data_IF_677910045472
#
_entry.id   IF_677910045472
#
_cell.length_a   1.000
_cell.length_b   1.000
_cell.length_c   1.000
_cell.angle_alpha   90.00
_cell.angle_beta   90.00
_cell.angle_gamma   90.00
#
_symmetry.space_group_name_H-M   'P 1'
#
loop_
_entity.id
_entity.type
_entity.pdbx_description
1 polymer ?
#
# COMPACT_ATOMS: atom_id res chain seq x y z
N UNK A 1 -13.27 24.90 -66.53
CA UNK A 1 -12.36 25.56 -66.73
C UNK A 1 -12.65 26.93 -66.36
N UNK A 2 -11.81 27.88 -65.41
CA UNK A 2 -10.05 27.80 -65.82
C UNK A 2 -9.53 28.24 -64.59
N UNK A 3 -8.76 27.56 -63.76
CA UNK A 3 -7.78 28.20 -63.09
C UNK A 3 -6.92 29.43 -63.22
N UNK A 4 -5.95 29.61 -62.00
CA UNK A 4 -5.29 30.42 -62.36
C UNK A 4 -5.08 32.16 -62.85
N UNK A 5 -4.73 33.22 -61.57
CA UNK A 5 -3.83 34.24 -61.91
C UNK A 5 -5.15 35.19 -61.08
N UNK A 6 -4.57 35.78 -60.09
CA UNK A 6 -3.21 36.81 -59.82
C UNK A 6 -2.88 36.66 -58.83
N UNK A 7 -1.49 36.07 -58.72
CA UNK A 7 -0.38 36.26 -57.64
C UNK A 7 -0.04 37.86 -57.48
N UNK A 8 0.41 37.93 -56.12
CA UNK A 8 1.82 39.04 -55.91
C UNK A 8 1.48 40.64 -55.08
N UNK A 9 1.32 40.95 -54.37
CA UNK A 9 2.18 42.21 -54.05
C UNK A 9 2.08 42.69 -52.37
N UNK A 10 3.18 42.57 -51.71
CA UNK A 10 3.98 42.53 -51.07
C UNK A 10 3.98 43.21 -49.93
N UNK A 11 4.41 43.24 -48.74
CA UNK A 11 5.79 43.88 -47.79
C UNK A 11 4.77 44.61 -47.09
N UNK A 12 4.93 44.46 -45.72
CA UNK A 12 5.84 45.08 -44.21
C UNK A 12 5.42 46.62 -44.42
N UNK A 13 5.08 46.65 -42.81
CA UNK A 13 5.24 47.93 -41.89
C UNK A 13 5.80 47.43 -40.63
N UNK A 14 6.98 48.14 -40.49
CA UNK A 14 8.15 47.70 -39.23
C UNK A 14 7.39 48.80 -37.97
N UNK A 15 7.48 47.98 -36.95
CA UNK A 15 7.96 49.07 -36.03
C UNK A 15 7.56 50.39 -35.20
N UNK A 16 7.19 50.46 -33.81
CA UNK A 16 8.34 50.48 -32.83
C UNK A 16 7.49 51.20 -32.16
N UNK A 17 8.37 51.44 -30.12
CA UNK A 17 8.18 51.48 -29.11
C UNK A 17 8.27 50.48 -28.20
N UNK A 18 9.21 50.02 -27.13
CA UNK A 18 9.84 50.87 -26.66
C UNK A 18 9.99 50.68 -25.13
N UNK A 19 10.78 49.95 -24.86
CA UNK A 19 10.95 49.74 -23.10
C UNK A 19 11.61 50.67 -22.55
N UNK A 20 11.54 50.53 -21.34
CA UNK A 20 12.19 49.81 -20.01
C UNK A 20 11.24 49.81 -18.77
N UNK A 21 11.31 48.75 -17.81
CA UNK A 21 12.25 49.06 -16.54
C UNK A 21 11.59 47.67 -15.78
N UNK A 22 12.70 46.99 -15.01
CA UNK A 22 12.83 46.11 -14.00
C UNK A 22 11.31 45.82 -13.19
N UNK A 23 10.85 44.96 -13.16
CA UNK A 23 10.72 43.93 -11.78
C UNK A 23 11.05 43.21 -11.58
N UNK A 24 11.44 43.14 -10.09
CA UNK A 24 12.23 41.98 -9.13
C UNK A 24 11.71 40.73 -9.40
N UNK A 25 12.19 39.69 -9.43
CA UNK A 25 12.37 38.51 -8.78
C UNK A 25 11.97 38.20 -6.98
N UNK A 26 10.78 37.55 -7.32
CA UNK A 26 10.93 37.18 -5.30
C UNK A 26 10.11 35.98 -5.67
N UNK A 27 11.14 35.22 -5.78
CA UNK A 27 11.13 33.39 -5.99
C UNK A 27 11.48 33.40 -4.34
N UNK A 28 10.59 33.50 -3.86
CA UNK A 28 10.24 32.77 -2.41
C UNK A 28 10.52 31.27 -2.62
N UNK A 29 11.92 30.90 -2.39
CA UNK A 29 12.18 30.08 -1.31
C UNK A 29 12.09 29.65 0.16
N UNK A 30 10.72 28.30 0.36
CA UNK A 30 10.52 28.04 1.33
C UNK A 30 11.61 27.09 1.13
N UNK A 31 12.91 26.63 1.72
CA UNK A 31 13.44 25.55 2.79
C UNK A 31 12.25 24.71 3.37
N UNK A 32 12.50 23.57 2.30
CA UNK A 32 11.61 21.91 2.15
C UNK A 32 13.27 21.71 3.60
N UNK A 33 12.49 21.41 5.14
CA UNK A 33 13.15 20.51 5.97
C UNK A 33 13.27 18.86 5.95
N UNK A 34 13.99 18.15 6.47
CA UNK A 34 14.38 17.06 5.53
C UNK A 34 13.59 15.64 6.02
N UNK A 35 13.86 14.63 5.20
CA UNK A 35 13.58 13.40 5.89
C UNK A 35 13.67 13.37 6.87
N UNK A 36 12.39 12.84 8.01
CA UNK A 36 12.35 12.30 9.21
C UNK A 36 12.14 10.67 8.88
N UNK A 37 12.86 9.91 9.05
CA UNK A 37 12.37 8.04 9.38
C UNK A 37 11.79 8.45 10.41
N UNK A 38 10.23 8.12 10.75
CA UNK A 38 9.73 7.42 11.33
C UNK A 38 8.60 6.60 11.00
N UNK A 39 8.75 5.24 11.08
CA UNK A 39 7.29 3.73 11.06
C UNK A 39 5.94 5.27 11.68
N UNK A 40 5.20 5.16 10.61
CA UNK A 40 3.74 5.48 10.41
C UNK A 40 3.01 4.34 11.70
N UNK A 41 2.91 5.20 12.96
CA UNK A 41 1.94 4.19 13.71
C UNK A 41 0.97 3.98 13.14
N UNK A 42 0.26 2.75 13.88
CA UNK A 42 -1.10 2.96 13.51
C UNK A 42 -2.44 3.76 13.76
N UNK A 43 -1.86 4.91 14.08
CA UNK A 43 -2.53 5.69 14.39
C UNK A 43 -2.90 6.62 13.35
N UNK A 44 -2.65 6.31 12.15
CA UNK A 44 -3.24 7.14 10.72
C UNK A 44 -4.76 6.55 10.56
N UNK A 45 -5.05 5.39 11.05
CA UNK A 45 -6.10 4.67 10.54
C UNK A 45 -7.34 4.74 11.43
N UNK A 46 -7.06 5.59 12.29
CA UNK A 46 -8.69 5.84 13.37
C UNK A 46 -8.58 7.29 12.97
N UNK A 47 -7.63 8.28 12.66
CA UNK A 47 -8.34 9.88 11.84
C UNK A 47 -8.68 9.34 10.37
N UNK A 48 -8.52 8.43 9.59
CA UNK A 48 -8.57 8.43 8.02
C UNK A 48 -10.16 7.97 8.12
N UNK A 49 -10.38 7.03 9.19
CA UNK A 49 -11.71 6.17 9.34
C UNK A 49 -12.75 7.43 9.65
N UNK A 50 -12.55 8.12 10.74
CA UNK A 50 -13.34 9.28 11.08
C UNK A 50 -13.17 10.40 9.83
N UNK A 51 -12.67 10.45 9.30
CA UNK A 51 -12.28 11.51 8.29
C UNK A 51 -13.08 10.81 7.10
N UNK A 52 -13.35 9.48 6.58
CA UNK A 52 -14.04 8.98 5.94
C UNK A 52 -15.74 8.81 5.89
N UNK A 53 -15.81 8.81 6.78
CA UNK A 53 -17.29 9.11 7.32
C UNK A 53 -17.55 10.47 7.15
N UNK A 54 -17.12 11.25 7.65
CA UNK A 54 -17.01 12.81 7.68
C UNK A 54 -17.45 12.93 5.98
N UNK A 55 -16.71 12.63 5.40
CA UNK A 55 -16.55 12.55 3.60
C UNK A 55 -18.13 11.63 2.60
N UNK A 56 -18.20 10.83 3.23
CA UNK A 56 -19.26 9.97 2.99
C UNK A 56 -20.30 11.14 3.71
N UNK A 57 -20.77 11.63 4.76
CA UNK A 57 -21.93 12.21 5.34
C UNK A 57 -21.80 13.64 4.53
N UNK A 58 -21.06 14.38 4.06
CA UNK A 58 -20.73 15.16 2.93
C UNK A 58 -21.42 15.30 1.76
N UNK A 59 -20.87 13.69 1.26
CA UNK A 59 -21.63 13.50 0.17
C UNK A 59 -22.93 13.13 0.16
N UNK A 60 -23.54 12.42 1.02
CA UNK A 60 -25.19 12.56 1.49
C UNK A 60 -26.00 13.81 0.81
N UNK A 61 -25.24 14.63 1.92
CA UNK A 61 -25.79 15.74 1.81
C UNK A 61 -25.53 16.69 0.23
N UNK A 62 -24.76 16.43 -0.37
CA UNK A 62 -24.59 17.02 -1.85
C UNK A 62 -25.37 16.48 -2.60
N UNK A 63 -25.42 14.77 -1.89
CA UNK A 63 -27.07 14.48 -3.25
C UNK A 63 -28.00 14.98 -3.31
N UNK A 64 -28.49 14.57 -2.07
CA UNK A 64 -30.27 15.48 -1.32
C UNK A 64 -29.91 16.85 -1.85
N UNK A 65 -28.82 18.01 -2.15
CA UNK A 65 -29.11 18.99 -2.44
C UNK A 65 -29.32 18.76 -4.19
N UNK A 66 -28.84 18.29 -4.71
CA UNK A 66 -28.14 17.92 -5.94
C UNK A 66 -29.55 17.41 -6.52
N UNK A 67 -30.66 16.52 -5.92
CA UNK A 67 -31.94 16.09 -5.92
C UNK A 67 -32.89 17.39 -5.75
N UNK A 68 -33.07 17.83 -4.91
CA UNK A 68 -33.65 19.25 -4.47
C UNK A 68 -33.93 20.63 -5.98
N UNK A 69 -32.47 20.70 -6.23
CA UNK A 69 -31.85 21.24 -7.91
C UNK A 69 -32.77 20.84 -8.76
N UNK A 70 -31.95 19.12 -9.05
CA UNK A 70 -32.74 18.87 -9.99
C UNK A 70 -34.41 18.38 -10.01
N UNK A 71 -35.17 18.48 -8.68
CA UNK A 71 -36.44 18.34 -8.75
C UNK A 71 -37.53 20.18 -8.54
N UNK A 72 -36.66 21.00 -8.59
CA UNK A 72 -36.60 22.86 -8.83
C UNK A 72 -36.63 22.79 -10.04
N UNK A 73 -35.79 22.61 -11.18
CA UNK A 73 -35.70 22.48 -12.03
C UNK A 73 -36.74 21.92 -13.17
N UNK A 74 -37.60 21.30 -12.36
CA UNK A 74 -39.04 20.74 -13.47
C UNK A 74 -38.72 20.13 -14.70
N UNK A 75 -39.45 19.46 -15.38
CA UNK A 75 -39.59 18.69 -16.64
C UNK A 75 -38.33 18.73 -17.62
N UNK A 76 -38.29 20.34 -17.77
CA UNK A 76 -36.75 20.63 -18.53
C UNK A 76 -35.45 20.22 -18.57
N UNK A 77 -35.16 20.58 -16.71
CA UNK A 77 -33.98 19.73 -16.06
C UNK A 77 -33.95 17.93 -16.10
N UNK A 78 -35.12 17.57 -15.81
CA UNK A 78 -35.32 16.42 -15.70
C UNK A 78 -34.56 15.58 -16.98
N UNK A 79 -35.14 16.25 -18.36
CA UNK A 79 -34.81 16.17 -19.52
C UNK A 79 -33.41 16.00 -19.73
N UNK A 80 -32.79 17.18 -19.40
CA UNK A 80 -31.44 17.31 -19.42
C UNK A 80 -30.61 16.71 -18.63
N UNK A 81 -31.12 16.05 -17.44
CA UNK A 81 -30.51 15.14 -16.68
C UNK A 81 -30.45 13.51 -17.27
N UNK A 82 -31.14 13.57 -18.44
CA UNK A 82 -31.46 11.66 -18.79
C UNK A 82 -33.21 11.09 -18.36
N UNK A 83 -33.66 12.20 -18.21
CA UNK A 83 -35.09 11.77 -18.12
C UNK A 83 -35.83 10.80 -16.66
N UNK A 84 -36.37 10.39 -16.92
CA UNK A 84 -37.20 9.24 -16.17
C UNK A 84 -35.74 8.13 -15.03
N UNK A 85 -34.85 7.60 -16.34
CA UNK A 85 -33.66 7.05 -15.70
C UNK A 85 -32.92 7.78 -14.57
N UNK A 86 -32.77 9.27 -14.86
CA UNK A 86 -31.94 10.26 -14.09
C UNK A 86 -32.14 9.64 -12.81
N UNK A 87 -33.65 9.54 -12.25
CA UNK A 87 -34.00 9.43 -10.83
C UNK A 87 -33.87 7.73 -10.23
N UNK A 88 -33.97 7.16 -10.83
CA UNK A 88 -33.57 5.63 -10.84
C UNK A 88 -31.76 5.50 -10.34
N UNK A 89 -30.95 6.23 -11.01
CA UNK A 89 -29.65 5.89 -11.07
C UNK A 89 -29.37 6.95 -9.77
N UNK A 90 -30.13 8.17 -9.47
CA UNK A 90 -29.97 8.68 -8.39
C UNK A 90 -30.29 7.92 -6.54
N UNK A 91 -31.58 7.11 -7.09
CA UNK A 91 -32.00 5.99 -5.99
C UNK A 91 -31.11 5.29 -6.00
N UNK A 92 -30.20 4.48 -7.07
CA UNK A 92 -29.57 2.64 -6.76
C UNK A 92 -28.24 3.37 -6.18
N UNK A 93 -27.15 4.77 -6.60
CA UNK A 93 -26.53 5.81 -5.89
C UNK A 93 -26.57 5.63 -4.28
N UNK A 94 -27.99 6.64 -3.71
CA UNK A 94 -28.21 6.40 -2.47
C UNK A 94 -28.25 4.96 -1.75
N UNK A 95 -29.02 3.82 -2.39
CA UNK A 95 -28.80 2.56 -2.03
C UNK A 95 -27.14 2.20 -1.43
N UNK A 96 -26.20 2.43 -2.77
CA UNK A 96 -24.61 2.09 -2.78
C UNK A 96 -24.41 2.83 -1.54
N UNK A 97 -24.63 4.29 -1.03
CA UNK A 97 -23.79 4.89 -0.22
C UNK A 97 -24.12 4.63 1.13
N UNK A 98 -25.75 3.82 1.32
CA UNK A 98 -26.56 3.47 2.76
C UNK A 98 -25.64 2.19 3.12
N UNK A 99 -25.30 1.38 2.33
CA UNK A 99 -24.67 -0.15 2.23
C UNK A 99 -23.19 -0.12 2.63
N UNK A 100 -22.40 1.02 1.83
CA UNK A 100 -21.31 1.21 2.44
C UNK A 100 -21.06 2.08 3.50
N UNK A 101 -21.76 2.93 3.88
CA UNK A 101 -22.14 3.34 5.31
C UNK A 101 -22.19 2.24 6.57
N UNK A 102 -22.83 1.28 6.21
CA UNK A 102 -22.88 -0.08 7.04
C UNK A 102 -21.93 -0.52 7.14
N UNK A 103 -21.16 -1.23 5.87
CA UNK A 103 -20.05 -1.48 5.99
C UNK A 103 -19.05 -1.04 6.60
N UNK A 104 -18.75 0.47 6.93
CA UNK A 104 -17.93 0.98 6.94
C UNK A 104 -18.40 0.98 9.10
N UNK A 105 -19.58 0.77 9.39
CA UNK A 105 -19.48 0.83 10.77
C UNK A 105 -19.41 -0.44 11.19
N UNK A 106 -20.00 -1.41 10.44
CA UNK A 106 -19.45 -3.10 11.09
C UNK A 106 -17.82 -3.04 11.08
N UNK A 107 -17.55 -2.68 10.48
CA UNK A 107 -16.10 -2.70 10.20
C UNK A 107 -15.43 -2.31 11.67
N UNK A 108 -15.60 -0.94 11.86
CA UNK A 108 -15.46 -0.30 13.18
C UNK A 108 -15.45 -0.68 13.97
N UNK A 109 -17.08 -1.12 14.32
CA UNK A 109 -17.30 -2.53 15.95
C UNK A 109 -16.62 -3.79 15.53
N UNK A 110 -15.96 -4.10 14.33
CA UNK A 110 -15.49 -5.38 14.56
C UNK A 110 -13.87 -5.10 15.31
N UNK A 111 -13.25 -4.17 14.53
CA UNK A 111 -11.85 -3.28 15.23
C UNK A 111 -12.05 -3.35 16.51
N UNK A 112 -12.66 -2.49 17.28
CA UNK A 112 -13.07 -2.32 18.26
C UNK A 112 -13.10 -3.35 19.54
N UNK A 113 -13.94 -4.55 19.09
CA UNK A 113 -13.93 -5.86 20.02
C UNK A 113 -12.20 -6.28 19.48
N UNK A 114 -11.71 -6.52 18.51
CA UNK A 114 -10.77 -6.90 18.33
C UNK A 114 -9.75 -6.34 19.21
N UNK A 115 -9.57 -5.12 19.34
CA UNK A 115 -8.63 -4.23 20.21
C UNK A 115 -8.57 -4.63 21.79
N UNK A 116 -10.42 -4.22 22.27
CA UNK A 116 -10.49 -4.88 23.20
C UNK A 116 -10.22 -6.31 23.65
N UNK A 117 -10.49 -7.17 22.90
CA UNK A 117 -9.89 -8.77 23.25
C UNK A 117 -8.18 -8.78 23.32
N UNK A 118 -7.65 -8.02 22.11
CA UNK A 118 -6.27 -8.13 22.66
C UNK A 118 -5.33 -7.06 23.47
N UNK A 119 -6.36 -6.29 24.28
CA UNK A 119 -5.78 -5.77 25.36
C UNK A 119 -5.92 -6.67 26.63
N UNK A 120 -6.98 -7.37 26.37
CA UNK A 120 -7.42 -7.96 27.57
C UNK A 120 -6.28 -9.26 27.73
N UNK A 121 -6.04 -9.78 26.29
CA UNK A 121 -5.49 -10.94 26.14
C UNK A 121 -3.67 -10.57 26.85
N UNK A 122 -3.33 -8.99 26.71
CA UNK A 122 -2.00 -8.80 26.32
C UNK A 122 -2.02 -9.01 28.13
N UNK A 123 -3.11 -8.20 28.46
CA UNK A 123 -2.91 -7.80 30.33
C UNK A 123 -2.78 -9.28 31.10
N UNK A 124 -3.85 -10.05 30.54
CA UNK A 124 -3.42 -11.18 31.03
C UNK A 124 -2.10 -11.98 30.80
N UNK A 125 -1.54 -12.16 30.06
CA UNK A 125 0.04 -12.58 29.48
C UNK A 125 0.87 -12.07 30.04
N UNK A 126 0.95 -10.42 30.64
CA UNK A 126 2.05 -9.60 31.03
C UNK A 126 1.66 -10.66 32.39
N UNK A 127 0.51 -10.43 33.44
CA UNK A 127 0.27 -10.82 34.45
C UNK A 127 0.89 -12.03 34.51
N UNK A 128 1.02 -13.24 33.65
CA UNK A 128 1.59 -14.68 34.07
C UNK A 128 3.21 -14.34 34.06
N UNK A 129 3.56 -13.61 33.10
CA UNK A 129 4.91 -13.31 32.87
C UNK A 129 5.64 -13.30 34.23
N UNK A 130 4.76 -11.95 34.62
CA UNK A 130 5.18 -11.36 36.27
C UNK A 130 4.77 -12.72 37.60
N UNK A 131 4.19 -13.48 37.34
CA UNK A 131 4.14 -14.64 37.98
C UNK A 131 5.57 -15.48 37.96
N UNK A 132 5.78 -15.67 36.81
CA UNK A 132 7.38 -16.79 36.26
C UNK A 132 8.66 -15.89 36.49
N UNK A 133 8.58 -14.64 37.29
CA UNK A 133 9.50 -14.50 37.18
C UNK A 133 9.88 -12.98 38.46
N UNK A 134 10.85 -13.61 39.33
CA UNK A 134 10.99 -13.13 41.01
C UNK A 134 11.11 -11.38 40.69
N UNK A 135 11.70 -10.86 39.97
CA UNK A 135 12.57 -9.45 39.29
C UNK A 135 11.15 -9.15 39.10
N UNK A 136 9.91 -9.29 38.75
CA UNK A 136 8.87 -8.50 37.92
C UNK A 136 7.99 -7.46 38.43
N UNK A 137 8.32 -6.07 37.60
CA UNK A 137 7.79 -4.74 38.48
C UNK A 137 6.12 -4.80 37.10
N UNK A 138 5.23 -5.23 37.76
CA UNK A 138 4.06 -4.74 37.14
C UNK A 138 3.52 -3.46 36.65
N UNK A 139 4.15 -2.65 37.53
CA UNK A 139 3.76 -1.19 36.95
C UNK A 139 4.30 -0.42 36.35
N UNK A 140 6.15 -1.25 35.53
CA UNK A 140 6.60 -1.00 34.33
C UNK A 140 5.81 -1.96 33.03
N UNK A 141 5.38 -2.61 33.16
CA UNK A 141 4.62 -3.21 32.07
C UNK A 141 2.85 -2.97 32.06
N UNK A 142 2.23 -2.90 32.74
CA UNK A 142 0.62 -1.75 32.28
C UNK A 142 0.99 -0.63 31.78
N UNK A 143 2.54 -0.31 31.00
CA UNK A 143 2.85 1.00 30.57
C UNK A 143 2.82 0.71 29.21
N UNK A 144 2.37 -0.20 28.57
CA UNK A 144 1.93 -0.70 26.94
C UNK A 144 0.80 0.28 26.99
N UNK A 145 0.26 0.55 25.85
CA UNK A 145 -0.66 1.80 25.50
C UNK A 145 -1.55 0.61 24.86
N UNK A 146 -2.87 1.14 25.11
CA UNK A 146 -3.91 0.25 24.45
C UNK A 146 -3.47 -0.02 22.89
N UNK A 147 -3.84 -1.31 22.42
CA UNK A 147 -3.39 -1.59 20.72
C UNK A 147 -4.10 -0.11 20.10
N UNK A 148 -3.45 0.49 19.33
CA UNK A 148 -3.99 1.57 18.47
C UNK A 148 -4.14 3.43 19.18
N UNK A 149 -3.70 3.35 20.84
CA UNK A 149 -3.44 4.47 21.57
C UNK A 149 -2.03 4.64 21.49
N UNK A 150 -1.86 6.31 20.98
CA UNK A 150 -0.78 6.33 20.94
C UNK A 150 -0.48 7.78 21.46
N UNK A 151 -0.21 8.22 22.81
CA UNK A 151 -0.62 9.67 23.18
C UNK A 151 0.30 9.97 25.12
N UNK A 152 1.18 10.06 24.74
CA UNK A 152 2.16 11.41 25.95
C UNK A 152 2.71 10.35 27.23
N UNK A 153 4.39 9.81 27.05
CA UNK A 153 4.88 10.01 28.19
C UNK A 153 6.36 9.96 27.96
N UNK A 154 7.63 10.16 28.29
CA UNK A 154 8.65 10.16 27.44
C UNK A 154 9.68 9.96 28.35
N UNK A 155 10.52 9.10 27.97
CA UNK A 155 11.65 8.89 28.67
C UNK A 155 12.70 7.91 28.35
N UNK A 156 13.53 7.95 27.98
CA UNK A 156 14.86 6.96 27.59
C UNK A 156 14.95 5.23 27.31
N UNK A 157 15.13 5.31 25.93
CA UNK A 157 15.99 4.56 25.68
C UNK A 157 16.83 3.17 26.38
N UNK A 158 16.23 2.15 24.87
CA UNK A 158 17.40 1.32 25.01
C UNK A 158 16.65 0.82 23.63
N UNK A 159 18.12 0.70 22.65
CA UNK A 159 18.01 -0.74 21.85
C UNK A 159 18.00 -1.80 21.99
N UNK A 160 16.92 -2.69 21.30
CA UNK A 160 16.94 -4.34 21.19
C UNK A 160 16.27 -4.15 19.94
N UNK A 161 16.80 -5.00 19.23
CA UNK A 161 15.64 -5.21 17.96
C UNK A 161 14.24 -6.25 17.92
N UNK A 162 13.84 -6.60 17.38
CA UNK A 162 12.49 -7.71 17.69
C UNK A 162 13.10 -9.26 17.87
N UNK A 163 13.59 -9.29 19.12
CA UNK A 163 13.06 -11.27 19.76
C UNK A 163 11.95 -11.80 19.21
N UNK A 164 11.67 -12.71 18.69
CA UNK A 164 10.44 -12.86 18.67
C UNK A 164 10.60 -14.57 19.34
N UNK A 165 9.94 -13.84 20.51
CA UNK A 165 9.79 -15.43 21.48
C UNK A 165 8.51 -16.06 20.96
N UNK A 166 9.20 -17.21 20.43
CA UNK A 166 8.11 -18.46 20.43
C UNK A 166 7.38 -19.16 21.85
N UNK A 167 6.52 -19.54 21.63
CA UNK A 167 5.37 -20.26 22.67
C UNK A 167 4.56 -19.65 24.25
N UNK A 168 3.21 -19.98 23.80
CA UNK A 168 2.22 -20.99 22.70
C UNK A 168 0.97 -20.83 23.92
N UNK A 169 -0.08 -20.95 23.13
CA UNK A 169 -0.69 -21.81 22.88
C UNK A 169 -1.53 -21.38 21.27
N UNK A 170 -1.21 -21.92 20.02
CA UNK A 170 -1.98 -22.02 19.01
C UNK A 170 -0.79 -23.32 18.65
N UNK A 171 -1.05 -24.43 18.52
CA UNK A 171 -0.35 -25.54 18.02
C UNK A 171 0.27 -25.59 16.44
N UNK A 172 1.22 -24.66 16.70
CA UNK A 172 1.87 -24.21 15.32
C UNK A 172 2.88 -25.71 15.58
N UNK A 173 2.47 -26.94 15.57
CA UNK A 173 3.55 -27.88 14.74
C UNK A 173 4.52 -27.44 13.86
N UNK A 174 5.99 -27.79 14.10
CA UNK A 174 6.97 -27.17 13.06
C UNK A 174 5.96 -28.27 12.21
N UNK A 175 6.33 -28.45 10.66
CA UNK A 175 5.11 -28.66 9.78
C UNK A 175 5.38 -30.28 9.96
N UNK A 176 4.80 -31.33 10.02
CA UNK A 176 4.21 -32.25 9.89
C UNK A 176 3.33 -31.78 8.93
N UNK A 177 3.66 -32.15 7.76
CA UNK A 177 2.85 -31.66 6.14
C UNK A 177 1.44 -32.07 6.39
N UNK A 178 0.44 -31.09 7.05
CA UNK A 178 -0.58 -31.65 7.40
C UNK A 178 -1.22 -32.12 6.06
N UNK A 179 -1.59 -33.41 5.70
CA UNK A 179 -1.95 -33.45 4.50
C UNK A 179 -3.25 -33.45 3.86
N UNK A 180 -3.77 -32.75 2.73
CA UNK A 180 -4.83 -31.80 2.41
C UNK A 180 -6.23 -32.63 2.76
N UNK A 181 -7.30 -32.08 3.35
CA UNK A 181 -8.38 -32.89 2.92
C UNK A 181 -9.06 -33.48 1.35
N UNK A 182 -9.43 -34.50 1.67
CA UNK A 182 -10.23 -35.13 -0.04
C UNK A 182 -10.74 -34.39 -0.41
N UNK A 183 -11.43 -33.56 0.55
CA UNK A 183 -12.47 -32.26 -0.40
C UNK A 183 -11.69 -30.79 -0.96
N UNK A 184 -10.68 -30.40 0.20
CA UNK A 184 -9.74 -29.59 -0.43
C UNK A 184 -8.93 -29.82 -1.46
N UNK A 185 -8.58 -31.11 -1.32
CA UNK A 185 -7.42 -31.88 -2.78
C UNK A 185 -8.52 -31.73 -4.08
N UNK A 186 -9.13 -32.01 -3.77
CA UNK A 186 -10.67 -32.37 -4.96
C UNK A 186 -11.08 -30.72 -5.38
N UNK A 187 -11.16 -29.44 -5.10
CA UNK A 187 -11.49 -28.71 -4.60
C UNK A 187 -9.92 -28.00 -6.05
N UNK A 188 -9.13 -27.91 -4.85
CA UNK A 188 -8.04 -27.42 -5.57
C UNK A 188 -7.41 -28.09 -6.81
N UNK A 189 -7.66 -29.41 -7.46
CA UNK A 189 -7.16 -30.11 -8.59
C UNK A 189 -8.55 -29.46 -9.57
N UNK A 190 -10.06 -29.18 -9.33
CA UNK A 190 -10.51 -28.25 -10.32
C UNK A 190 -10.31 -27.11 -10.63
N UNK A 191 -9.92 -26.45 -9.79
CA UNK A 191 -9.04 -25.20 -10.41
C UNK A 191 -8.26 -24.82 -11.11
N UNK A 192 -7.21 -25.95 -11.05
CA UNK A 192 -5.94 -26.33 -11.58
C UNK A 192 -5.90 -27.15 -12.69
N UNK A 193 -7.26 -27.70 -13.34
CA UNK A 193 -8.11 -28.05 -14.36
C UNK A 193 -8.31 -27.03 -15.42
N UNK A 194 -9.14 -26.10 -14.64
CA UNK A 194 -9.86 -24.59 -15.17
C UNK A 194 -8.24 -23.64 -15.71
N UNK A 195 -6.95 -23.86 -14.87
CA UNK A 195 -6.22 -23.26 -15.52
C UNK A 195 -5.29 -23.77 -16.47
N UNK A 196 -5.12 -24.79 -16.29
CA UNK A 196 -4.79 -25.59 -17.57
C UNK A 196 -5.62 -25.72 -18.74
N UNK A 197 -6.70 -25.30 -19.28
CA UNK A 197 -7.53 -24.80 -20.16
C UNK A 197 -7.21 -23.18 -20.52
N UNK A 198 -6.26 -22.55 -19.42
CA UNK A 198 -6.18 -20.94 -20.20
C UNK A 198 -7.63 -20.19 -19.62
N UNK A 199 -8.27 -20.85 -19.04
CA UNK A 199 -9.68 -19.70 -18.16
C UNK A 199 -9.11 -19.33 -17.28
N UNK A 200 -8.11 -18.11 -17.20
CA UNK A 200 -7.72 -17.64 -16.01
C UNK A 200 -8.17 -16.91 -14.97
N UNK A 201 -9.52 -16.02 -15.76
CA UNK A 201 -10.59 -15.54 -14.18
C UNK A 201 -11.14 -16.81 -13.77
N UNK A 202 -11.76 -17.40 -14.71
CA UNK A 202 -12.58 -18.41 -13.44
C UNK A 202 -11.22 -19.37 -13.19
N UNK A 203 -10.20 -20.02 -13.43
CA UNK A 203 -9.23 -20.63 -12.43
C UNK A 203 -8.81 -19.77 -11.13
N UNK A 204 -9.27 -18.60 -11.09
CA UNK A 204 -8.61 -17.30 -10.57
C UNK A 204 -10.05 -17.01 -9.22
N UNK A 205 -11.09 -17.63 -9.76
CA UNK A 205 -12.26 -17.49 -8.88
C UNK A 205 -12.09 -19.05 -8.17
N UNK A 206 -11.83 -19.69 -8.28
CA UNK A 206 -12.04 -21.11 -7.90
C UNK A 206 -11.03 -21.47 -6.92
N UNK A 207 -9.64 -20.55 -7.09
CA UNK A 207 -8.82 -20.61 -6.58
C UNK A 207 -9.20 -19.67 -4.98
N UNK A 208 -9.73 -18.63 -5.36
CA UNK A 208 -10.27 -17.82 -4.51
C UNK A 208 -10.85 -18.58 -3.31
N UNK A 209 -12.59 -19.48 -3.82
CA UNK A 209 -13.43 -20.22 -3.14
C UNK A 209 -12.22 -21.52 -2.21
N UNK A 210 -11.47 -22.00 -2.92
CA UNK A 210 -10.29 -23.09 -1.95
C UNK A 210 -9.78 -21.97 -0.67
N UNK A 211 -9.29 -21.01 -1.08
CA UNK A 211 -8.69 -20.37 0.30
C UNK A 211 -9.58 -20.20 1.08
N UNK A 212 -11.11 -19.52 1.04
CA UNK A 212 -11.74 -19.31 1.39
C UNK A 212 -12.54 -20.39 2.40
N UNK A 213 -12.73 -21.15 1.26
CA UNK A 213 -13.63 -22.45 2.05
C UNK A 213 -12.97 -23.69 2.68
N UNK A 214 -11.34 -23.61 3.02
CA UNK A 214 -10.05 -24.39 3.40
C UNK A 214 -9.04 -23.27 4.12
N UNK A 215 -9.96 -22.44 4.27
CA UNK A 215 -9.00 -21.36 4.97
C UNK A 215 -7.89 -21.66 6.44
N UNK A 216 -6.24 -21.59 6.41
CA UNK A 216 -5.59 -21.95 7.26
C UNK A 216 -5.42 -23.69 6.62
N UNK A 217 -5.94 -24.51 6.00
CA UNK A 217 -5.51 -25.56 5.54
C UNK A 217 -4.28 -25.70 4.25
N UNK A 218 -3.41 -26.55 4.42
CA UNK A 218 -2.40 -26.97 3.96
C UNK A 218 -2.25 -26.40 2.38
N UNK A 219 -2.99 -26.48 2.07
CA UNK A 219 -3.21 -25.49 0.38
C UNK A 219 -3.85 -24.37 0.09
N UNK A 220 -4.13 -23.69 1.24
CA UNK A 220 -4.45 -22.33 1.32
C UNK A 220 -3.24 -21.35 0.11
N UNK A 221 -2.34 -21.37 0.95
CA UNK A 221 -1.15 -20.81 0.41
C UNK A 221 -0.66 -21.04 -1.02
N UNK A 222 -0.85 -22.42 -1.65
CA UNK A 222 -0.44 -22.59 -2.53
C UNK A 222 -1.99 -21.98 -3.60
N UNK A 223 -2.83 -22.35 -3.37
CA UNK A 223 -4.12 -21.76 -4.05
C UNK A 223 -4.19 -20.28 -4.14
N UNK A 224 -4.05 -19.23 -3.20
CA UNK A 224 -3.37 -17.88 -3.35
C UNK A 224 -2.64 -17.44 -4.27
N UNK A 225 -1.39 -18.50 -4.26
CA UNK A 225 0.01 -17.65 -5.02
C UNK A 225 -0.99 -18.23 -6.91
N UNK A 226 -1.44 -19.74 -6.99
CA UNK A 226 -2.10 -19.58 -8.03
C UNK A 226 -3.34 -18.92 -8.64
N UNK A 227 -4.28 -18.07 -7.93
CA UNK A 227 -5.10 -16.89 -7.80
C UNK A 227 -4.27 -16.09 -8.88
N UNK A 228 -3.14 -15.37 -7.92
CA UNK A 228 -2.30 -14.05 -8.58
C UNK A 228 -1.80 -14.91 -9.56
N UNK A 229 -1.04 -16.13 -10.36
CA UNK A 229 -0.62 -16.53 -11.29
C UNK A 229 -1.67 -16.20 -12.58
N UNK A 230 -3.18 -16.73 -12.45
CA UNK A 230 -3.75 -16.58 -12.98
C UNK A 230 -4.63 -15.41 -13.41
N UNK A 231 -4.57 -14.52 -12.18
CA UNK A 231 -5.15 -12.99 -12.66
C UNK A 231 -3.83 -11.97 -13.53
N UNK A 232 -2.47 -12.57 -13.40
CA UNK A 232 -1.92 -11.84 -13.78
C UNK A 232 -1.59 -12.71 -15.28
N UNK A 233 -1.99 -13.72 -15.72
CA UNK A 233 -2.08 -14.40 -17.03
C UNK A 233 -3.36 -13.58 -17.48
N UNK A 234 -4.45 -13.20 -16.75
CA UNK A 234 -5.71 -12.60 -17.01
C UNK A 234 -5.34 -10.69 -17.50
N UNK A 235 -4.08 -10.58 -17.02
CA UNK A 235 -3.67 -9.11 -17.30
C UNK A 235 -4.52 -8.03 -16.13
N UNK A 236 -5.04 -8.77 -15.05
CA UNK A 236 -4.93 -8.03 -14.03
C UNK A 236 -4.27 -8.36 -12.78
N UNK A 237 -2.80 -7.21 -13.30
CA UNK A 237 -1.96 -7.06 -12.57
C UNK A 237 -2.39 -6.59 -10.74
N UNK A 238 -3.24 -5.72 -10.70
CA UNK A 238 -3.64 -5.02 -9.00
C UNK A 238 -4.07 -5.98 -8.38
N UNK A 239 -4.54 -6.97 -8.73
CA UNK A 239 -5.50 -8.43 -8.18
C UNK A 239 -4.76 -9.38 -8.25
N UNK A 240 -3.90 -9.54 -8.82
CA UNK A 240 -2.64 -10.33 -8.87
C UNK A 240 -1.38 -9.90 -7.43
N UNK A 241 -1.64 -9.14 -7.69
CA UNK A 241 0.04 -8.87 -6.64
C UNK A 241 -1.04 -8.76 -5.16
N UNK A 242 -2.35 -8.21 -5.14
CA UNK A 242 -3.37 -8.73 -3.69
C UNK A 242 -3.16 -10.12 -3.38
N UNK A 243 -3.43 -11.13 -4.56
CA UNK A 243 -3.34 -12.34 -4.19
C UNK A 243 -2.30 -12.89 -3.72
N UNK A 244 -0.93 -12.57 -3.96
CA UNK A 244 0.43 -12.47 -3.59
C UNK A 244 0.72 -12.34 -2.21
N UNK A 245 -0.01 -11.15 -1.96
CA UNK A 245 0.61 -11.01 -0.26
C UNK A 245 -0.60 -11.65 0.11
N UNK A 246 -1.85 -12.27 -0.04
CA UNK A 246 -2.58 -12.72 0.52
C UNK A 246 -1.92 -14.29 1.12
N UNK A 247 -1.56 -14.54 -0.29
CA UNK A 247 -0.21 -16.32 -0.13
C UNK A 247 0.82 -15.89 0.77
N UNK A 248 1.32 -15.12 0.64
CA UNK A 248 2.74 -14.47 1.81
C UNK A 248 2.51 -14.91 2.67
N UNK A 249 1.36 -13.80 3.13
CA UNK A 249 0.16 -14.23 4.40
C UNK A 249 -0.30 -15.31 4.96
N UNK A 250 -0.17 -16.20 4.42
CA UNK A 250 -1.37 -17.56 4.64
C UNK A 250 0.02 -18.54 4.88
N UNK A 251 1.27 -18.05 4.65
CA UNK A 251 2.47 -19.13 4.95
C UNK A 251 4.06 -18.17 4.57
N UNK A 252 4.26 -17.47 5.14
CA UNK A 252 5.50 -16.26 4.98
C UNK A 252 6.78 -17.14 5.28
N UNK A 253 6.48 -18.60 5.21
CA UNK A 253 8.13 -19.21 5.57
C UNK A 253 8.02 -20.69 4.06
N UNK A 254 7.03 -20.46 3.74
CA UNK A 254 6.57 -21.38 2.82
C UNK A 254 7.00 -21.27 1.67
N UNK A 255 6.96 -22.59 0.73
CA UNK A 255 7.74 -22.83 -0.57
C UNK A 255 7.40 -21.59 -1.37
N UNK A 256 6.12 -21.29 -1.38
CA UNK A 256 5.58 -20.38 -2.41
C UNK A 256 5.98 -18.48 -1.93
N UNK A 257 6.02 -18.67 -0.57
CA UNK A 257 6.55 -17.28 -0.25
C UNK A 257 7.44 -15.95 -1.24
N UNK A 258 8.95 -16.61 -1.46
CA UNK A 258 9.70 -16.23 -2.31
C UNK A 258 9.39 -15.76 -3.26
N UNK A 259 8.22 -16.44 -4.09
CA UNK A 259 8.11 -16.50 -5.72
C UNK A 259 6.80 -15.56 -5.27
N UNK A 260 6.18 -15.19 -4.46
CA UNK A 260 5.03 -14.12 -4.21
C UNK A 260 5.42 -13.08 -4.38
N UNK A 261 6.39 -13.10 -3.43
CA UNK A 261 7.43 -11.85 -3.40
C UNK A 261 7.91 -10.93 -4.77
N UNK A 262 8.35 -12.14 -5.26
CA UNK A 262 9.01 -11.59 -7.09
C UNK A 262 7.96 -11.02 -7.82
N UNK A 263 6.71 -12.24 -7.93
CA UNK A 263 5.49 -11.40 -8.37
C UNK A 263 5.26 -10.55 -8.03
N UNK A 264 5.16 -9.75 -6.55
CA UNK A 264 4.57 -8.59 -6.30
C UNK A 264 5.61 -7.37 -7.01
N UNK A 265 6.78 -7.28 -6.51
CA UNK A 265 7.94 -6.69 -6.70
C UNK A 265 8.04 -6.20 -8.81
N UNK A 266 8.10 -7.35 -9.36
CA UNK A 266 7.90 -7.38 -10.58
C UNK A 266 6.86 -6.27 -10.91
N UNK A 267 5.42 -6.60 -10.39
CA UNK A 267 4.22 -5.45 -10.66
C UNK A 267 4.98 -3.86 -10.46
N UNK A 268 5.24 -4.12 -8.87
CA UNK A 268 5.99 -2.59 -8.91
C UNK A 268 6.74 -1.71 -9.57
N UNK A 269 7.82 -2.67 -10.26
CA UNK A 269 8.65 -2.72 -10.91
C UNK A 269 7.82 -1.85 -12.69
N UNK A 270 6.66 -3.07 -12.78
CA UNK A 270 6.25 -2.37 -14.10
C UNK A 270 5.55 -1.33 -13.94
N UNK A 271 4.74 -0.43 -13.06
CA UNK A 271 4.49 0.67 -12.63
C UNK A 271 5.30 1.55 -12.69
N UNK A 272 6.29 1.19 -12.74
CA UNK A 272 6.71 2.62 -12.63
C UNK A 272 8.07 3.07 -11.27
N UNK A 273 7.93 2.43 -10.11
CA UNK A 273 8.53 2.24 -9.43
C UNK A 273 9.49 1.45 -8.80
N UNK A 274 10.48 1.42 -9.29
CA UNK A 274 12.12 0.78 -9.27
C UNK A 274 12.34 0.53 -7.99
N UNK A 275 12.37 2.10 -7.34
CA UNK A 275 12.92 1.92 -5.91
C UNK A 275 11.76 0.73 -4.71
N UNK A 276 10.29 1.32 -4.82
CA UNK A 276 9.64 0.32 -4.09
C UNK A 276 10.06 -1.09 -4.46
N UNK A 277 10.33 -1.56 -5.71
CA UNK A 277 10.59 -2.97 -6.35
C UNK A 277 11.59 -3.40 -5.02
N UNK A 278 12.70 -2.49 -5.64
CA UNK A 278 13.92 -2.89 -4.79
C UNK A 278 14.28 -3.19 -3.27
N UNK A 279 13.22 -2.31 -2.27
CA UNK A 279 12.24 -2.85 -1.07
C UNK A 279 12.06 -4.29 -1.06
N UNK A 280 11.68 -4.76 -1.51
CA UNK A 280 10.74 -5.92 -1.88
C UNK A 280 11.87 -7.27 -2.21
N UNK A 281 12.56 -7.01 -3.28
CA UNK A 281 13.06 -7.58 -3.75
C UNK A 281 14.81 -7.87 -2.64
N UNK A 282 15.30 -7.03 -2.01
CA UNK A 282 16.40 -7.10 -0.54
C UNK A 282 16.09 -8.24 0.44
N UNK A 283 14.75 -7.94 0.74
CA UNK A 283 14.20 -8.70 1.87
C UNK A 283 14.14 -10.65 1.56
N UNK A 284 14.25 -11.01 0.36
CA UNK A 284 13.90 -12.36 -0.54
C UNK A 284 15.15 -13.19 -0.38
N UNK A 285 16.57 -12.71 -0.42
CA UNK A 285 18.04 -13.76 -0.50
C UNK A 285 18.44 -13.07 0.98
N UNK A 286 17.74 -13.04 1.98
CA UNK A 286 17.66 -12.42 3.23
C UNK A 286 17.21 -13.91 4.15
N UNK A 287 15.95 -13.59 3.79
CA UNK A 287 14.70 -14.74 4.46
C UNK A 287 14.82 -15.98 3.79
N UNK A 288 15.01 -16.08 2.31
CA UNK A 288 14.74 -17.40 1.28
C UNK A 288 16.30 -18.02 1.02
N UNK A 289 17.40 -17.53 1.56
CA UNK A 289 18.77 -17.69 1.51
C UNK A 289 19.17 -19.34 0.84
N UNK A 290 19.42 -18.92 -0.58
CA UNK A 290 20.06 -20.70 -1.38
C UNK A 290 18.92 -20.72 -1.89
N UNK A 291 17.34 -20.37 -2.24
CA UNK A 291 16.49 -20.84 -3.00
C UNK A 291 16.45 -20.12 -4.48
N UNK A 292 15.66 -20.60 -5.49
CA UNK A 292 15.77 -20.01 -6.84
C UNK A 292 15.12 -18.78 -6.21
N UNK A 293 13.87 -18.73 -5.66
CA UNK A 293 14.02 -17.17 -5.77
C UNK A 293 14.64 -15.87 -5.22
N UNK A 294 15.57 -16.39 -4.20
CA UNK A 294 16.69 -15.89 -3.84
C UNK A 294 17.57 -15.23 -4.91
N UNK A 295 17.84 -16.19 -6.15
CA UNK A 295 18.80 -16.14 -7.11
C UNK A 295 18.07 -15.26 -7.82
N UNK A 296 16.76 -15.02 -8.21
CA UNK A 296 16.34 -14.19 -9.28
C UNK A 296 15.88 -13.36 -8.17
N UNK A 297 15.90 -12.86 -7.18
CA UNK A 297 15.43 -11.42 -6.70
C UNK A 297 17.12 -10.79 -6.85
N UNK A 298 18.30 -11.29 -6.88
CA UNK A 298 19.48 -10.47 -6.64
C UNK A 298 19.76 -9.85 -8.40
N UNK A 299 19.16 -10.99 -9.31
CA UNK A 299 19.54 -10.84 -10.79
C UNK A 299 18.46 -9.61 -10.96
N UNK A 300 17.56 -9.52 -10.39
CA UNK A 300 16.27 -8.58 -10.94
C UNK A 300 17.09 -6.83 -10.17
N UNK A 301 17.38 -7.18 -8.76
CA UNK A 301 18.05 -6.02 -8.10
C UNK A 301 19.43 -5.35 -8.86
N UNK A 302 20.21 -6.49 -9.25
CA UNK A 302 21.18 -5.83 -10.86
C UNK A 302 20.67 -5.26 -11.66
N UNK A 303 19.69 -5.94 -12.43
CA UNK A 303 18.98 -5.52 -13.59
C UNK A 303 17.98 -3.76 -13.33
N UNK A 304 17.77 -3.34 -11.75
CA UNK A 304 17.16 -2.23 -11.22
C UNK A 304 17.69 -1.46 -11.13
N UNK A 305 19.39 -1.98 -10.94
CA UNK A 305 20.13 -1.26 -10.11
C UNK A 305 19.97 -0.61 -8.92
N UNK A 306 19.17 -1.53 -8.21
CA UNK A 306 19.24 -1.11 -6.55
C UNK A 306 20.71 -1.03 -5.61
N UNK A 307 20.39 0.52 -5.25
CA UNK A 307 21.66 0.71 -4.19
C UNK A 307 22.59 1.46 -5.09
N UNK A 308 22.62 1.68 -6.14
CA UNK A 308 23.34 2.55 -6.96
C UNK A 308 22.48 4.18 -7.30
N UNK A 309 21.65 4.61 -6.78
CA UNK A 309 21.05 5.66 -6.92
C UNK A 309 20.65 5.95 -5.54
N UNK A 310 21.19 6.59 -4.60
CA UNK A 310 21.57 7.64 -3.14
C UNK A 310 22.40 7.56 -2.45
N UNK A 311 23.97 7.66 -3.37
CA UNK A 311 25.00 8.52 -2.99
C UNK A 311 24.97 9.40 -3.93
N UNK A 312 24.94 10.74 -3.56
CA UNK A 312 24.97 12.19 -3.91
C UNK A 312 26.70 12.42 -4.31
N UNK A 313 27.04 11.81 -5.33
CA UNK A 313 28.60 11.87 -5.42
C UNK A 313 29.52 13.13 -4.78
N UNK A 314 29.42 12.71 -3.65
CA UNK A 314 30.57 14.10 -2.88
C UNK A 314 32.29 13.94 -3.60
N UNK A 315 32.01 13.78 -4.64
CA UNK A 315 32.82 14.18 -5.82
C UNK A 315 32.83 15.59 -6.94
N UNK A 316 32.03 16.44 -5.74
CA UNK A 316 32.66 17.89 -5.88
C UNK A 316 33.75 18.25 -5.93
N UNK A 317 34.94 18.02 -6.89
CA UNK A 317 36.12 18.71 -6.52
C UNK A 317 36.49 19.00 -5.45
N UNK A 318 37.25 18.38 -4.77
CA UNK A 318 38.02 18.96 -3.79
C UNK A 318 39.36 19.41 -4.53
N UNK A 319 39.29 20.81 -5.22
CA UNK A 319 39.58 22.09 -4.75
C UNK A 319 39.90 22.71 -3.73
N UNK A 320 41.00 21.77 -2.93
CA UNK A 320 41.89 22.60 -1.47
C UNK A 320 41.81 24.23 -2.02
N UNK A 321 40.99 24.96 -1.72
CA UNK A 321 41.67 26.26 -2.07
C UNK A 321 42.46 26.69 -0.72
N UNK A 322 43.84 26.77 -1.13
CA UNK A 322 44.66 27.85 -0.42
C UNK A 322 44.47 28.97 0.58
N UNK A 323 43.32 28.79 1.48
CA UNK A 323 42.80 29.83 2.07
C UNK A 323 42.80 29.48 3.85
N UNK A 324 42.88 28.42 4.31
CA UNK A 324 43.50 27.67 5.54
C UNK A 324 45.03 28.25 6.11
N UNK A 325 45.38 29.19 5.57
CA UNK A 325 46.88 29.24 5.79
C UNK A 325 47.12 30.58 6.12
N UNK A 326 46.43 31.27 5.96
CA UNK A 326 46.58 33.30 6.23
C UNK A 326 46.14 33.38 7.29
N UNK A 327 45.46 32.60 8.29
CA UNK A 327 44.68 33.67 9.28
C UNK A 327 45.59 33.08 10.73
N UNK A 328 46.70 32.82 10.68
CA UNK A 328 47.63 32.01 11.84
C UNK A 328 48.59 32.93 11.81
N UNK A 329 48.94 33.89 11.02
CA UNK A 329 50.05 35.02 11.48
C UNK A 329 50.15 36.53 12.08
N UNK A 330 49.11 36.85 12.56
CA UNK A 330 48.58 38.08 12.96
C UNK A 330 48.06 37.95 14.74
N UNK A 331 48.73 36.94 15.63
CA UNK A 331 48.11 37.11 16.94
C UNK A 331 49.45 36.56 18.20
N UNK A 332 51.01 37.14 16.85
CA UNK A 332 51.74 37.06 18.17
C UNK A 332 52.10 38.88 18.36
#
# INVERSE_FOLDING_TARGET
MSLRAVALLLTAWLAAVGLPAAVLAQTQDAAQPPAQDAAQPLAQDASTLADLQNQLHLLTEDLQSLRTELVASGAAGFQAAGGDNAIDRMNAMEQQLTRLTGQTEQLQNRIQRIVRDGTRRIGDIEFRLCEMDPGCDLGALMSVPELGSQGAGGGSGLSTGPVIGTNGSAAGTAGTAQQPSATEQQDFDRAQEVLGQGDFLHAAQLFAAVAETHAGGPLTSEALFLRGSALDSAGDADQAAAAWLESFAADPQGQRAGESLLGIARIIADKGDPVAACLYLSEIPVRFAGSDPATEAQRRMDALNCGAGELPDSHADAAIGDEATADMAEHE
#
